data_IF_282860833047
#
_entry.id   IF_282860833047
#
_cell.length_a   1.000
_cell.length_b   1.000
_cell.length_c   1.000
_cell.angle_alpha   90.00
_cell.angle_beta   90.00
_cell.angle_gamma   90.00
#
_symmetry.space_group_name_H-M   'P 1'
#
loop_
_entity.id
_entity.type
_entity.pdbx_description
1 polymer ?
#
# COMPACT_ATOMS: atom_id res chain seq x y z
N UNK A 1 7.65 -11.92 -13.81
CA UNK A 1 7.56 -10.77 -15.09
C UNK A 1 6.08 -10.48 -14.68
N UNK A 2 4.76 -11.28 -14.59
CA UNK A 2 3.56 -10.67 -14.69
C UNK A 2 2.74 -10.16 -13.35
N UNK A 3 3.69 -10.45 -12.52
CA UNK A 3 3.00 -9.86 -10.89
C UNK A 3 3.68 -8.58 -10.95
N UNK A 4 4.69 -8.05 -10.97
CA UNK A 4 5.64 -7.07 -10.90
C UNK A 4 4.84 -6.02 -12.29
N UNK A 5 4.22 -6.16 -13.42
CA UNK A 5 3.71 -5.47 -14.33
C UNK A 5 2.45 -5.61 -13.34
N UNK A 6 1.72 -6.27 -13.29
CA UNK A 6 0.37 -6.19 -12.42
C UNK A 6 0.55 -4.86 -11.34
N UNK A 7 1.21 -5.17 -10.81
CA UNK A 7 1.57 -3.98 -9.44
C UNK A 7 1.78 -3.42 -9.72
N UNK A 8 2.52 -2.56 -11.14
CA UNK A 8 2.94 -1.28 -11.38
C UNK A 8 1.71 -0.81 -12.11
N UNK A 9 1.26 -1.43 -12.89
CA UNK A 9 -0.52 -1.08 -13.69
C UNK A 9 -1.75 -0.91 -12.10
N UNK A 10 -2.13 -1.34 -11.50
CA UNK A 10 -2.16 -1.74 -9.94
C UNK A 10 -2.07 -0.22 -9.17
N UNK A 11 -0.77 -0.15 -8.83
CA UNK A 11 -0.25 1.74 -8.59
C UNK A 11 -0.63 2.46 -9.24
N UNK A 12 -0.48 2.30 -10.41
CA UNK A 12 -0.70 3.47 -11.49
C UNK A 12 -2.20 4.03 -11.18
N UNK A 13 -3.35 2.81 -11.59
CA UNK A 13 -4.33 2.98 -11.63
C UNK A 13 -4.73 3.93 -10.41
N UNK A 14 -4.40 3.53 -9.35
CA UNK A 14 -5.15 3.79 -8.24
C UNK A 14 -4.19 5.22 -7.44
N UNK A 15 -2.94 6.00 -8.09
CA UNK A 15 -2.32 7.25 -8.03
C UNK A 15 -3.13 8.16 -9.33
N UNK A 16 -3.71 7.85 -10.43
CA UNK A 16 -4.74 8.55 -11.08
C UNK A 16 -6.21 8.26 -10.45
N UNK A 17 -6.64 7.57 -10.14
CA UNK A 17 -7.86 7.67 -9.04
C UNK A 17 -7.66 8.31 -7.62
N UNK A 18 -6.99 8.45 -7.41
CA UNK A 18 -5.96 9.07 -6.07
C UNK A 18 -6.43 10.73 -6.36
N UNK A 19 -5.41 11.28 -7.68
CA UNK A 19 -5.19 12.43 -7.66
C UNK A 19 -7.07 13.10 -8.44
N UNK A 20 -7.47 11.87 -8.80
CA UNK A 20 -8.65 12.31 -9.85
C UNK A 20 -9.94 12.89 -8.52
N UNK A 21 -9.75 12.05 -7.76
CA UNK A 21 -11.06 11.74 -6.70
C UNK A 21 -10.50 12.48 -4.93
N UNK A 22 -9.84 11.90 -4.55
CA UNK A 22 -9.08 11.38 -3.02
C UNK A 22 -8.48 13.19 -2.60
N UNK A 23 -7.73 13.42 -3.78
CA UNK A 23 -6.78 14.17 -3.78
C UNK A 23 -6.98 15.19 -4.90
N UNK A 24 -8.00 15.45 -4.94
CA UNK A 24 -8.58 16.30 -6.49
C UNK A 24 -7.69 17.42 -6.63
N UNK A 25 -7.35 18.35 -5.09
CA UNK A 25 -7.27 19.64 -5.15
C UNK A 25 -5.71 19.88 -5.64
N UNK A 26 -5.35 18.67 -5.43
CA UNK A 26 -3.48 18.63 -6.13
C UNK A 26 -3.16 17.63 -7.14
N UNK A 27 -3.22 18.41 -8.74
CA UNK A 27 -2.88 17.78 -9.91
C UNK A 27 -1.62 17.03 -9.88
N UNK A 28 -2.07 16.11 -10.65
CA UNK A 28 -0.71 14.92 -11.09
C UNK A 28 0.35 15.33 -11.64
N UNK A 29 1.40 14.68 -11.12
CA UNK A 29 2.36 15.49 -11.86
C UNK A 29 3.77 14.03 -11.58
N UNK A 30 4.39 13.75 -12.94
CA UNK A 30 5.41 13.06 -12.51
C UNK A 30 6.52 12.81 -11.57
N UNK A 31 6.33 13.82 -10.74
CA UNK A 31 7.45 13.58 -9.78
C UNK A 31 6.27 12.73 -8.27
N UNK A 32 5.02 13.45 -8.37
CA UNK A 32 4.42 12.74 -7.00
C UNK A 32 3.81 11.32 -7.73
N UNK A 33 3.98 10.99 -9.03
CA UNK A 33 3.54 9.56 -9.49
C UNK A 33 4.52 8.98 -8.87
N UNK A 34 6.26 9.24 -8.85
CA UNK A 34 7.33 8.59 -8.34
C UNK A 34 7.33 8.74 -6.87
N UNK A 35 7.04 9.36 -6.59
CA UNK A 35 6.66 9.00 -4.72
C UNK A 35 5.77 8.42 -4.34
N UNK A 36 4.46 8.30 -4.93
CA UNK A 36 3.11 7.89 -4.78
C UNK A 36 4.08 6.07 -4.91
N UNK A 37 4.55 5.94 -6.14
CA UNK A 37 5.38 4.28 -6.34
C UNK A 37 6.02 4.41 -5.30
N UNK A 38 7.12 5.09 -4.55
CA UNK A 38 7.63 4.60 -3.47
C UNK A 38 6.80 4.44 -2.09
N UNK A 39 5.94 5.43 -2.24
CA UNK A 39 5.37 5.23 -1.03
C UNK A 39 4.03 3.81 -0.85
N UNK A 40 3.80 3.46 -1.96
CA UNK A 40 3.26 1.92 -2.30
C UNK A 40 3.88 0.97 -2.15
N UNK A 41 5.46 1.03 -2.52
CA UNK A 41 6.49 -0.20 -2.11
C UNK A 41 6.74 -0.33 -0.69
N UNK A 42 7.23 1.11 -0.33
CA UNK A 42 7.11 1.36 1.32
C UNK A 42 5.77 0.38 2.43
N UNK A 43 5.14 0.68 1.81
CA UNK A 43 3.15 0.44 2.66
C UNK A 43 3.82 -1.74 2.19
N UNK A 44 4.15 -1.70 0.64
CA UNK A 44 4.19 -2.96 0.84
C UNK A 44 5.04 -3.93 1.51
N UNK A 45 5.79 -3.41 1.64
CA UNK A 45 7.51 -4.33 2.87
C UNK A 45 6.54 -3.90 4.09
N UNK A 46 6.23 -2.94 4.62
CA UNK A 46 6.05 -2.94 6.21
C UNK A 46 4.63 -3.78 5.87
N UNK A 47 3.43 -4.35 5.31
CA UNK A 47 2.66 -4.92 5.23
C UNK A 47 3.19 -6.54 5.64
N UNK A 48 4.28 -6.74 4.24
CA UNK A 48 5.02 -7.70 4.38
C UNK A 48 5.88 -8.59 5.87
N UNK A 49 6.23 -7.21 6.62
CA UNK A 49 7.41 -7.47 7.19
C UNK A 49 6.25 -7.62 8.73
N UNK A 50 4.59 -7.07 8.15
CA UNK A 50 4.18 -7.00 9.64
C UNK A 50 3.04 -8.55 9.69
N UNK A 51 2.86 -9.41 8.69
CA UNK A 51 2.66 -10.42 8.11
C UNK A 51 3.53 -11.59 8.65
N UNK A 52 4.72 -11.37 8.64
CA UNK A 52 5.83 -12.54 9.19
C UNK A 52 5.69 -11.88 10.59
N UNK A 53 5.55 -11.25 11.34
CA UNK A 53 6.06 -10.79 12.39
C UNK A 53 4.09 -11.38 13.07
N UNK A 54 3.36 -11.48 12.83
CA UNK A 54 1.97 -12.42 13.28
C UNK A 54 1.95 -13.06 12.74
N UNK A 55 2.21 -13.58 12.21
CA UNK A 55 2.36 -14.89 11.63
C UNK A 55 3.34 -16.25 12.97
N UNK A 56 4.96 -15.31 13.07
CA UNK A 56 5.50 -15.58 14.24
C UNK A 56 4.68 -15.74 15.34
N UNK A 57 3.98 -14.80 15.65
CA UNK A 57 3.50 -15.08 16.92
C UNK A 57 2.32 -16.03 16.91
N UNK A 58 2.00 -16.35 16.41
CA UNK A 58 0.65 -17.23 16.13
C UNK A 58 1.08 -19.07 16.17
N UNK A 59 2.25 -18.79 16.25
CA UNK A 59 2.84 -20.12 16.82
C UNK A 59 2.45 -21.96 16.46
N UNK A 60 1.03 -21.56 16.02
CA UNK A 60 0.08 -22.82 15.49
C UNK A 60 -0.30 -22.54 13.96
N UNK A 61 -0.47 -23.75 13.18
CA UNK A 61 -0.60 -23.54 11.78
C UNK A 61 -2.40 -23.77 11.96
N UNK A 62 -2.87 -22.40 12.14
CA UNK A 62 -3.96 -22.35 11.92
C UNK A 62 -4.43 -21.65 11.07
N UNK A 63 -5.44 -21.99 9.80
CA UNK A 63 -6.02 -21.43 8.61
C UNK A 63 -6.74 -19.74 8.99
N UNK A 64 -7.84 -20.57 9.43
CA UNK A 64 -8.51 -18.74 9.48
C UNK A 64 -7.97 -17.61 10.45
N UNK A 65 -7.49 -18.14 11.76
CA UNK A 65 -5.97 -16.62 12.32
C UNK A 65 -5.43 -16.29 11.08
N UNK A 66 -4.47 -17.04 10.58
CA UNK A 66 -3.29 -16.46 9.46
C UNK A 66 -4.58 -16.10 8.31
N UNK A 67 -5.60 -15.97 7.60
CA UNK A 67 -6.10 -14.96 7.09
C UNK A 67 -6.94 -14.16 7.47
N UNK A 68 -6.94 -13.85 8.80
CA UNK A 68 -7.41 -12.70 10.03
C UNK A 68 -6.20 -11.76 9.80
N UNK A 69 -4.86 -12.56 10.00
CA UNK A 69 -3.72 -11.83 10.38
C UNK A 69 -3.34 -10.86 8.61
N UNK A 70 -3.42 -12.33 7.92
CA UNK A 70 -3.53 -11.42 6.47
C UNK A 70 -4.08 -9.80 6.08
N UNK A 71 -5.71 -10.06 6.56
CA UNK A 71 -6.38 -8.96 6.33
C UNK A 71 -6.21 -7.81 7.52
N UNK A 72 -5.46 -8.07 8.57
CA UNK A 72 -4.85 -7.04 9.16
C UNK A 72 -3.69 -6.59 9.15
N UNK A 73 -2.36 -7.38 8.38
CA UNK A 73 -1.74 -6.63 7.95
C UNK A 73 -2.21 -5.84 6.23
N UNK A 74 -2.68 -5.72 5.61
CA UNK A 74 -3.56 -5.47 4.25
C UNK A 74 -4.31 -4.13 4.76
N UNK A 75 -4.99 -4.32 5.73
CA UNK A 75 -5.66 -3.04 6.55
C UNK A 75 -4.46 -1.92 6.84
N UNK A 76 -4.06 -2.30 7.67
CA UNK A 76 -2.68 -1.40 8.39
C UNK A 76 -1.40 -1.13 6.74
N UNK A 77 -0.95 -1.98 6.15
CA UNK A 77 -0.52 -1.33 4.73
C UNK A 77 -1.05 -0.61 3.99
N UNK A 78 -2.73 -0.29 4.13
CA UNK A 78 -3.19 0.20 3.30
C UNK A 78 -3.39 1.54 4.10
N UNK A 79 -3.46 1.65 5.34
CA UNK A 79 -3.33 3.12 6.18
C UNK A 79 -2.18 3.75 6.13
N UNK A 80 -1.20 2.92 6.16
CA UNK A 80 -0.01 3.39 5.91
C UNK A 80 0.49 3.93 4.77
N UNK A 81 -0.41 3.65 3.29
CA UNK A 81 0.06 4.05 2.19
C UNK A 81 -0.79 5.41 2.21
N UNK A 82 -1.92 5.55 2.56
CA UNK A 82 -2.67 6.91 2.78
C UNK A 82 -2.09 7.45 3.73
N UNK A 83 -1.38 7.47 4.57
CA UNK A 83 -0.75 8.42 5.19
C UNK A 83 0.33 9.23 4.51
N UNK A 84 1.10 8.00 4.05
CA UNK A 84 1.84 8.66 3.11
C UNK A 84 1.39 9.44 1.76
N UNK A 85 0.99 9.01 1.63
CA UNK A 85 0.13 9.84 -0.06
C UNK A 85 -0.26 11.00 0.44
N UNK A 86 -1.29 11.26 1.56
CA UNK A 86 -2.05 12.74 2.18
C UNK A 86 -0.79 13.79 2.59
N UNK A 87 0.35 12.81 3.37
CA UNK A 87 1.35 13.85 3.86
C UNK A 87 2.56 14.00 3.10
N UNK A 88 2.83 13.30 2.48
CA UNK A 88 4.33 13.41 1.40
C UNK A 88 3.70 13.48 -0.04
N UNK A 89 3.20 12.71 -0.40
CA UNK A 89 2.47 13.20 -1.88
C UNK A 89 1.75 14.04 -2.60
N UNK A 90 0.75 13.89 -2.11
CA UNK A 90 -0.27 15.15 -2.20
C UNK A 90 -0.14 16.51 -1.18
N UNK A 91 0.52 16.63 -0.76
CA UNK A 91 0.97 17.76 0.06
C UNK A 91 1.09 19.16 -0.44
N UNK A 92 0.24 20.22 0.16
CA UNK A 92 0.12 21.61 -0.71
C UNK A 92 1.64 21.58 -0.74
#
# INVERSE_FOLDING_TARGET
>A
AAALMAWFVCCGVNFLLNSAWTFHAWPPSWKKAQHYYFSAALALVFQLLLLNFLLFLLETNRPIETAVLNAVAVATGALLNYLLASLWVFRR
#
